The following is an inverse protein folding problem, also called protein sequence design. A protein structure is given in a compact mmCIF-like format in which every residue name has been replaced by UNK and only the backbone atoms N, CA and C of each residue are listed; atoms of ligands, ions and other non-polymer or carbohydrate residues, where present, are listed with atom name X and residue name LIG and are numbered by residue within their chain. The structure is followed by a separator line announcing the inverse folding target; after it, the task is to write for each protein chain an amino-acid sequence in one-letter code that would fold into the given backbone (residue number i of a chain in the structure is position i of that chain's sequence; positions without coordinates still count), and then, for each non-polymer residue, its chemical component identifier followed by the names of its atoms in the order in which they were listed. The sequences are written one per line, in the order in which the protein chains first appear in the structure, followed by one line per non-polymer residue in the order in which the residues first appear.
data_IF_831215290060
#
_entry.id   IF_831215290060
#
_cell.length_a   1.000
_cell.length_b   1.000
_cell.length_c   1.000
_cell.angle_alpha   90.00
_cell.angle_beta   90.00
_cell.angle_gamma   90.00
#
_symmetry.space_group_name_H-M   'P 1'
#
loop_
_entity.id
_entity.type
_entity.pdbx_description
1 polymer ?
#
# COMPACT_ATOMS: atom_id res chain seq x y z
N UNK A 1 31.07 -2.45 -26.21
CA UNK A 1 31.06 -1.58 -25.10
C UNK A 1 30.35 -0.01 -25.39
N UNK A 2 29.29 -0.07 -24.99
CA UNK A 2 28.81 1.18 -25.31
C UNK A 2 29.31 2.30 -23.69
N UNK A 3 30.43 3.21 -24.78
CA UNK A 3 30.88 4.38 -24.08
C UNK A 3 29.33 5.07 -23.56
N UNK A 4 29.34 5.95 -22.61
CA UNK A 4 28.39 6.76 -21.90
C UNK A 4 28.57 8.08 -23.00
N UNK A 5 27.18 8.19 -22.53
CA UNK A 5 26.72 9.69 -23.13
C UNK A 5 28.39 10.44 -23.58
N UNK A 6 28.65 10.69 -21.91
CA UNK A 6 30.08 11.98 -21.16
C UNK A 6 31.51 11.84 -22.31
N UNK A 7 31.26 10.21 -22.77
CA UNK A 7 32.05 10.12 -23.92
C UNK A 7 32.31 9.91 -25.09
N UNK A 8 30.79 9.54 -25.73
CA UNK A 8 30.79 10.22 -26.83
C UNK A 8 30.84 11.80 -27.33
N UNK A 9 30.00 12.85 -26.28
CA UNK A 9 30.19 14.52 -25.98
C UNK A 9 31.65 14.73 -26.11
N UNK A 10 32.54 13.98 -25.38
CA UNK A 10 33.92 14.44 -25.14
C UNK A 10 34.61 14.60 -26.28
N UNK A 11 34.12 13.74 -27.20
CA UNK A 11 35.36 12.79 -28.00
C UNK A 11 34.62 13.20 -29.66
N UNK A 12 33.41 12.97 -29.88
CA UNK A 12 33.07 13.55 -31.27
C UNK A 12 33.26 14.99 -31.63
N UNK A 13 33.80 15.21 -32.90
CA UNK A 13 34.11 16.67 -33.14
C UNK A 13 32.71 17.40 -33.93
N UNK A 14 31.67 16.89 -33.12
CA UNK A 14 30.27 17.23 -33.57
C UNK A 14 29.46 17.99 -33.06
N UNK A 15 30.08 18.39 -31.56
CA UNK A 15 30.04 19.44 -30.13
C UNK A 15 30.92 20.21 -30.11
N UNK A 16 32.16 20.11 -30.98
CA UNK A 16 33.14 21.01 -30.58
C UNK A 16 32.89 22.52 -30.70
N UNK A 17 32.96 23.05 -29.82
CA UNK A 17 32.79 25.05 -29.57
C UNK A 17 31.38 24.91 -29.18
N UNK A 18 30.40 23.66 -28.62
CA UNK A 18 29.06 23.78 -28.50
C UNK A 18 28.69 24.16 -26.98
N UNK A 19 28.48 24.78 -25.91
CA UNK A 19 28.85 25.58 -24.82
C UNK A 19 27.92 24.83 -24.08
N UNK A 20 26.44 25.09 -24.73
CA UNK A 20 24.96 24.34 -23.55
C UNK A 20 25.40 23.00 -23.72
N UNK A 21 25.96 22.20 -24.72
CA UNK A 21 25.87 20.59 -24.92
C UNK A 21 26.95 20.54 -23.74
N UNK A 22 28.36 21.24 -23.82
CA UNK A 22 29.21 20.91 -22.93
C UNK A 22 29.18 21.12 -21.29
N UNK A 23 27.97 21.87 -20.96
CA UNK A 23 27.17 22.38 -19.88
C UNK A 23 26.24 21.65 -18.86
N UNK A 24 25.87 20.79 -20.52
CA UNK A 24 24.90 19.72 -19.68
C UNK A 24 25.35 18.18 -19.86
N UNK A 25 26.33 18.13 -20.75
CA UNK A 25 27.09 16.71 -20.76
C UNK A 25 28.58 16.77 -20.50
N UNK A 26 29.36 17.68 -20.45
CA UNK A 26 30.73 17.83 -20.29
C UNK A 26 31.36 17.22 -19.43
N UNK A 27 30.67 16.64 -18.48
CA UNK A 27 31.28 15.69 -17.36
C UNK A 27 30.28 14.62 -16.81
N UNK A 28 30.65 13.78 -16.03
CA UNK A 28 29.92 12.65 -15.11
C UNK A 28 28.56 13.05 -14.87
N UNK A 29 29.34 14.63 -13.49
CA UNK A 29 28.23 14.81 -12.59
C UNK A 29 27.31 15.95 -13.38
N UNK A 30 27.57 16.40 -14.31
CA UNK A 30 26.43 17.19 -15.21
C UNK A 30 25.79 16.43 -16.34
N UNK A 31 26.41 15.61 -16.56
CA UNK A 31 25.45 14.70 -17.19
C UNK A 31 24.03 13.40 -16.50
N UNK A 32 24.98 13.39 -15.00
CA UNK A 32 24.31 12.56 -13.92
C UNK A 32 23.15 13.48 -14.01
N UNK A 33 23.37 15.08 -13.35
CA UNK A 33 22.07 16.19 -13.47
C UNK A 33 21.05 16.15 -14.15
N UNK A 34 21.37 16.01 -15.75
CA UNK A 34 21.14 16.29 -16.74
C UNK A 34 19.98 14.84 -16.84
N UNK A 35 20.29 14.03 -16.72
CA UNK A 35 20.06 13.08 -16.74
C UNK A 35 19.07 12.53 -15.38
N UNK A 36 19.11 13.01 -14.42
CA UNK A 36 17.79 13.21 -13.11
C UNK A 36 16.78 14.36 -13.80
N UNK A 37 16.85 15.62 -14.37
CA UNK A 37 16.04 16.60 -14.83
C UNK A 37 15.33 15.61 -15.93
N UNK A 38 16.09 14.86 -16.87
CA UNK A 38 15.00 14.44 -17.97
C UNK A 38 13.92 13.48 -16.93
N UNK A 39 14.48 12.62 -16.13
CA UNK A 39 13.74 11.60 -15.74
C UNK A 39 12.35 12.48 -14.89
N UNK A 40 12.84 13.24 -14.75
CA UNK A 40 11.65 14.16 -13.85
C UNK A 40 10.85 14.98 -14.73
N UNK A 41 10.88 14.85 -15.83
CA UNK A 41 9.72 14.75 -16.86
C UNK A 41 9.60 16.55 -17.12
N UNK A 42 10.49 16.79 -16.30
CA UNK A 42 10.77 18.61 -15.91
C UNK A 42 11.63 18.82 -16.94
N UNK A 43 10.70 19.75 -18.18
CA UNK A 43 11.84 20.71 -19.42
C UNK A 43 13.04 19.41 -19.69
N UNK A 44 12.70 18.39 -20.16
CA UNK A 44 13.39 17.69 -20.34
C UNK A 44 13.69 17.17 -21.81
N UNK A 45 12.66 17.98 -22.86
CA UNK A 45 13.15 17.85 -24.12
C UNK A 45 14.34 18.90 -25.11
N UNK A 46 14.76 19.70 -24.30
CA UNK A 46 15.30 20.24 -24.47
C UNK A 46 16.96 19.93 -24.17
N UNK A 47 17.18 19.35 -23.27
CA UNK A 47 18.86 18.97 -23.54
C UNK A 47 18.74 17.73 -24.43
N UNK A 48 18.01 17.10 -24.56
CA UNK A 48 17.64 15.52 -25.49
C UNK A 48 17.86 16.28 -26.63
N UNK A 49 16.79 17.40 -27.27
CA UNK A 49 17.23 18.01 -28.39
C UNK A 49 18.54 18.82 -28.83
N UNK A 50 18.72 19.40 -28.20
CA UNK A 50 20.37 19.58 -28.23
C UNK A 50 21.81 18.51 -28.72
N UNK A 51 21.43 17.37 -28.17
CA UNK A 51 21.92 16.08 -28.64
C UNK A 51 21.63 15.61 -29.56
N UNK A 52 20.41 15.61 -29.64
CA UNK A 52 19.48 14.92 -31.17
C UNK A 52 19.85 15.50 -32.19
N UNK A 53 20.35 16.82 -32.35
CA UNK A 53 20.43 17.83 -33.79
C UNK A 53 21.46 17.10 -34.54
N UNK A 54 22.63 16.60 -33.85
CA UNK A 54 23.49 16.20 -34.09
C UNK A 54 23.72 14.80 -33.77
N UNK A 55 23.40 14.31 -33.14
CA UNK A 55 23.85 12.93 -33.16
C UNK A 55 22.01 11.88 -33.37
N UNK A 56 21.32 11.67 -33.98
CA UNK A 56 19.88 11.51 -34.17
C UNK A 56 19.66 10.29 -33.49
N UNK A 57 20.52 9.26 -33.32
CA UNK A 57 20.12 8.17 -33.50
C UNK A 57 20.61 7.78 -31.57
N UNK A 58 20.70 9.21 -31.15
CA UNK A 58 20.76 9.48 -29.08
C UNK A 58 19.27 9.34 -29.01
N UNK A 59 18.22 9.58 -29.87
CA UNK A 59 17.05 9.50 -29.73
C UNK A 59 16.23 8.34 -28.98
N UNK A 60 16.60 7.04 -29.56
CA UNK A 60 16.49 5.87 -29.24
C UNK A 60 16.61 5.74 -27.48
N UNK A 61 18.14 6.26 -27.28
CA UNK A 61 18.59 5.76 -25.74
C UNK A 61 17.66 6.67 -24.67
N UNK A 62 17.37 8.26 -25.18
CA UNK A 62 16.53 9.10 -24.40
C UNK A 62 15.09 8.47 -24.13
N UNK A 63 14.54 8.18 -24.98
CA UNK A 63 12.97 7.40 -25.30
C UNK A 63 13.13 6.35 -24.42
N UNK A 64 13.82 5.42 -24.56
CA UNK A 64 14.35 4.07 -23.47
C UNK A 64 14.48 4.11 -22.09
N UNK A 65 15.18 5.29 -21.49
CA UNK A 65 15.82 5.99 -20.23
C UNK A 65 14.63 6.38 -19.89
N UNK A 66 13.77 7.66 -20.78
CA UNK A 66 12.76 7.84 -20.15
C UNK A 66 11.52 6.63 -19.76
N UNK A 67 11.24 5.96 -21.05
CA UNK A 67 10.31 4.40 -20.47
C UNK A 67 10.72 4.25 -19.31
N UNK A 68 12.08 3.44 -19.37
CA UNK A 68 12.81 2.28 -18.04
C UNK A 68 12.27 3.30 -16.58
N UNK A 69 12.88 4.79 -16.45
CA UNK A 69 12.68 5.30 -15.46
C UNK A 69 10.88 5.55 -14.81
N UNK A 70 10.61 5.96 -15.69
CA UNK A 70 8.94 6.38 -15.77
C UNK A 70 8.36 4.74 -15.24
N UNK A 71 8.35 3.96 -15.82
CA UNK A 71 7.80 2.79 -15.10
C UNK A 71 8.09 2.34 -14.14
N UNK A 72 9.73 2.49 -13.86
CA UNK A 72 10.67 2.02 -12.30
C UNK A 72 9.66 2.90 -11.23
N UNK A 73 10.14 4.21 -11.14
CA UNK A 73 9.00 5.31 -10.18
C UNK A 73 7.63 4.63 -10.56
N UNK A 74 7.11 4.39 -11.06
CA UNK A 74 5.41 4.17 -11.13
C UNK A 74 5.60 2.93 -10.61
N UNK A 75 6.20 1.78 -10.72
CA UNK A 75 6.05 0.80 -10.11
C UNK A 75 6.34 1.03 -8.83
N UNK A 76 7.49 1.57 -8.37
CA UNK A 76 7.39 2.23 -7.04
C UNK A 76 6.53 2.40 -6.21
N UNK A 77 5.97 3.50 -6.64
CA UNK A 77 4.71 4.48 -6.08
C UNK A 77 3.50 2.98 -6.18
N UNK A 78 2.97 2.53 -6.93
CA UNK A 78 2.23 1.72 -6.76
C UNK A 78 2.52 0.71 -5.95
N UNK A 79 3.53 0.04 -5.56
CA UNK A 79 4.17 -0.55 -4.27
C UNK A 79 3.53 -0.20 -2.94
N UNK A 80 3.97 1.51 -3.04
CA UNK A 80 4.31 2.24 -1.81
C UNK A 80 2.32 2.25 -1.96
N UNK A 81 1.46 2.41 -2.70
CA UNK A 81 0.34 2.98 -2.29
C UNK A 81 -0.44 1.28 -1.86
N UNK A 82 -0.25 0.66 -2.87
CA UNK A 82 -0.53 -1.32 -2.25
C UNK A 82 -0.05 -1.52 -0.71
N UNK A 83 0.93 -1.51 -0.40
CA UNK A 83 1.19 -1.56 0.74
C UNK A 83 0.49 -0.67 1.88
N UNK A 84 0.35 0.50 1.53
CA UNK A 84 -0.53 1.59 2.25
C UNK A 84 -2.32 1.16 2.41
N UNK A 85 -2.62 0.63 1.49
CA UNK A 85 -3.79 -0.18 0.90
C UNK A 85 -4.52 -1.05 1.90
N UNK A 86 -3.29 -2.27 1.73
CA UNK A 86 -3.55 -3.37 2.65
C UNK A 86 -3.39 -3.36 4.32
N UNK A 87 -2.58 -2.74 4.61
CA UNK A 87 -1.85 -2.08 5.80
C UNK A 87 -3.42 -1.10 6.22
N UNK A 88 -4.01 -0.50 5.63
CA UNK A 88 -5.57 0.40 6.21
C UNK A 88 -6.68 -1.23 6.35
N UNK A 89 -6.49 -1.95 5.64
CA UNK A 89 -7.48 -2.64 5.18
C UNK A 89 -7.54 -4.25 6.07
N UNK A 90 -5.95 -4.15 6.57
CA UNK A 90 -5.78 -5.51 7.40
C UNK A 90 -6.02 -5.09 8.89
N UNK A 91 -5.85 -3.57 9.66
CA UNK A 91 -6.29 -2.68 10.52
C UNK A 91 -7.73 -2.77 10.51
N UNK A 92 -8.60 -2.21 10.11
CA UNK A 92 -10.12 -2.40 10.06
C UNK A 92 -10.62 -3.64 9.94
N UNK A 93 -10.25 -4.97 9.39
CA UNK A 93 -10.36 -6.55 9.74
C UNK A 93 -10.05 -7.38 11.04
N UNK A 94 -9.17 -6.02 11.42
CA UNK A 94 -8.78 -6.26 12.93
C UNK A 94 -9.45 -5.72 13.41
N UNK A 95 -9.71 -4.43 13.82
CA UNK A 95 -10.79 -3.69 14.38
C UNK A 95 -12.39 -4.33 14.76
N UNK A 96 -12.69 -4.84 13.56
CA UNK A 96 -14.20 -5.67 13.40
C UNK A 96 -14.01 -7.02 13.98
N UNK A 97 -12.97 -7.69 13.63
CA UNK A 97 -12.59 -8.84 14.67
C UNK A 97 -12.36 -9.17 16.33
N UNK A 98 -11.40 -7.68 16.48
CA UNK A 98 -11.56 -7.57 18.01
C UNK A 98 -13.03 -7.07 18.50
N UNK A 99 -13.83 -6.41 17.92
CA UNK A 99 -15.60 -6.11 18.54
C UNK A 99 -16.06 -7.18 18.09
N UNK A 100 -16.08 -8.10 17.41
CA UNK A 100 -17.02 -9.50 17.15
C UNK A 100 -16.34 -9.91 18.93
N UNK A 101 -15.25 -10.56 18.63
CA UNK A 101 -15.24 -10.93 19.65
C UNK A 101 -15.08 -10.49 21.38
N UNK A 102 -14.97 -9.17 21.41
CA UNK A 102 -15.35 -8.15 22.24
C UNK A 102 -16.98 -8.79 22.58
N UNK A 103 -17.89 -8.29 22.09
CA UNK A 103 -19.47 -8.93 21.79
C UNK A 103 -19.59 -9.76 22.17
N UNK A 104 -19.10 -11.24 21.35
CA UNK A 104 -19.41 -12.54 21.75
C UNK A 104 -19.08 -12.78 23.23
N UNK A 105 -18.05 -12.20 24.02
CA UNK A 105 -17.00 -12.59 24.93
C UNK A 105 -18.00 -12.12 25.99
N UNK A 106 -19.13 -10.78 25.77
CA UNK A 106 -19.97 -10.18 26.58
C UNK A 106 -21.44 -11.09 26.56
N UNK A 107 -21.98 -11.75 25.03
CA UNK A 107 -22.93 -12.63 25.34
C UNK A 107 -22.83 -13.44 26.23
N UNK A 108 -21.63 -14.64 25.86
CA UNK A 108 -21.24 -15.50 26.57
C UNK A 108 -21.33 -15.33 28.32
N UNK A 109 -20.87 -14.48 28.77
CA UNK A 109 -20.73 -13.62 30.28
C UNK A 109 -22.21 -13.52 30.62
N UNK A 110 -22.92 -12.94 29.67
CA UNK A 110 -24.56 -12.84 29.61
C UNK A 110 -25.11 -14.23 29.68
N UNK A 111 -24.87 -15.19 28.83
CA UNK A 111 -25.35 -16.19 29.35
C UNK A 111 -25.17 -17.47 30.60
N UNK A 112 -23.66 -17.18 30.63
CA UNK A 112 -23.38 -17.95 31.67
C UNK A 112 -24.46 -17.23 32.89
N UNK A 113 -24.25 -15.99 33.38
CA UNK A 113 -25.01 -15.83 34.38
C UNK A 113 -26.43 -15.71 34.39
N UNK A 114 -27.13 -15.77 32.98
CA UNK A 114 -28.42 -16.56 32.93
C UNK A 114 -28.68 -18.14 33.03
N UNK A 115 -27.29 -18.47 32.87
CA UNK A 115 -27.59 -20.40 33.55
C UNK A 115 -27.17 -20.89 34.89
N UNK A 116 -26.01 -19.94 35.23
CA UNK A 116 -25.95 -19.56 36.91
C UNK A 116 -27.16 -18.93 37.54
N UNK A 117 -28.39 -18.25 37.12
CA UNK A 117 -29.34 -18.02 37.68
C UNK A 117 -30.40 -18.89 37.87
N UNK A 118 -30.69 -19.97 37.01
CA UNK A 118 -30.90 -21.04 36.54
C UNK A 118 -31.01 -21.88 37.14
N UNK A 119 -30.08 -22.45 37.64
CA UNK A 119 -28.87 -23.51 38.23
C UNK A 119 -29.16 -23.48 39.88
N UNK A 120 -30.17 -24.09 40.34
CA UNK A 120 -30.84 -24.24 41.39
C UNK A 120 -29.79 -24.81 42.83
N UNK A 121 -28.87 -26.45 41.79
CA UNK A 121 -28.39 -27.09 42.50
C UNK A 121 -26.97 -26.89 42.28
N UNK A 122 -26.05 -26.20 41.61
CA UNK A 122 -25.51 -25.78 41.93
C UNK A 122 -24.30 -26.83 41.20
N UNK A 123 -24.86 -27.77 40.36
CA UNK A 123 -23.89 -29.11 40.06
C UNK A 123 -23.55 -28.62 38.65
N UNK A 124 -23.67 -27.54 37.87
CA UNK A 124 -22.75 -27.27 36.69
C UNK A 124 -23.70 -27.74 35.25
N UNK A 125 -24.75 -27.97 35.86
CA UNK A 125 -25.71 -28.77 34.60
C UNK A 125 -27.25 -28.21 34.97
N UNK A 126 -27.91 -27.75 33.84
CA UNK A 126 -29.42 -27.36 33.61
C UNK A 126 -29.86 -28.33 33.66
N UNK A 127 -31.05 -29.34 34.36
CA UNK A 127 -31.96 -30.03 34.21
C UNK A 127 -32.96 -29.23 33.47
N UNK A 128 -33.84 -30.16 32.75
CA UNK A 128 -34.72 -30.10 31.73
C UNK A 128 -35.97 -29.41 32.76
N UNK A 129 -36.38 -29.22 34.09
CA UNK A 129 -36.80 -28.97 35.33
C UNK A 129 -36.72 -27.71 35.86
N UNK A 130 -35.19 -26.97 35.64
CA UNK A 130 -34.59 -26.38 35.77
C UNK A 130 -34.92 -25.27 35.13
N UNK A 131 -34.91 -25.77 33.37
CA UNK A 131 -35.01 -24.91 32.13
C UNK A 131 -36.58 -24.42 32.38
N UNK A 132 -37.48 -25.26 32.73
CA UNK A 132 -38.95 -25.38 32.50
C UNK A 132 -39.22 -24.42 33.44
N UNK A 133 -38.76 -24.35 35.02
CA UNK A 133 -39.39 -23.58 35.91
C UNK A 133 -38.48 -22.06 35.21
N UNK A 134 -37.43 -21.84 34.66
CA UNK A 134 -36.71 -20.69 34.22
C UNK A 134 -37.50 -19.82 33.10
N UNK A 135 -38.41 -20.83 32.06
CA UNK A 135 -39.05 -20.52 30.99
C UNK A 135 -40.37 -19.42 31.87
N UNK A 136 -40.82 -20.15 32.84
CA UNK A 136 -41.96 -19.32 33.80
C UNK A 136 -41.71 -18.03 34.47
N UNK A 137 -40.39 -17.33 34.29
CA UNK A 137 -39.76 -16.03 34.77
C UNK A 137 -39.87 -14.95 33.67
N UNK A 138 -40.71 -14.27 33.49
CA UNK A 138 -40.69 -13.33 32.32
C UNK A 138 -39.26 -12.55 32.92
N UNK A 139 -38.59 -12.46 33.89
CA UNK A 139 -37.11 -11.80 33.96
C UNK A 139 -36.04 -12.69 32.48
N UNK A 140 -35.96 -13.92 32.92
CA UNK A 140 -35.43 -14.92 32.04
C UNK A 140 -35.61 -14.78 31.01
N UNK A 141 -37.07 -15.02 30.68
CA UNK A 141 -37.55 -15.54 29.30
C UNK A 141 -36.99 -13.46 28.27
N UNK A 142 -37.08 -12.64 29.28
CA UNK A 142 -36.63 -11.26 28.68
C UNK A 142 -35.31 -11.06 28.63
N UNK A 143 -34.58 -11.58 29.01
CA UNK A 143 -33.21 -11.88 29.37
C UNK A 143 -32.52 -12.80 27.97
N UNK A 144 -33.19 -14.14 27.48
CA UNK A 144 -33.00 -14.87 26.55
C UNK A 144 -33.51 -14.26 25.20
N UNK A 145 -34.73 -13.69 25.50
CA UNK A 145 -34.90 -13.13 24.11
C UNK A 145 -33.93 -11.90 23.36
N UNK A 146 -33.45 -11.19 24.89
CA UNK A 146 -32.19 -10.42 24.56
C UNK A 146 -30.54 -10.46 23.85
N UNK A 147 -30.45 -11.77 24.03
CA UNK A 147 -29.28 -12.59 23.71
C UNK A 147 -30.12 -13.39 22.51
N UNK A 148 -31.30 -13.34 21.36
CA UNK A 148 -31.66 -13.65 20.11
C UNK A 148 -31.70 -15.25 20.55
N UNK A 149 -32.22 -15.72 21.63
CA UNK A 149 -32.74 -17.03 21.38
C UNK A 149 -34.11 -16.71 21.48
N UNK A 150 -34.80 -17.83 20.43
CA UNK A 150 -36.49 -17.31 20.53
C UNK A 150 -36.71 -19.58 20.83
#
# INVERSE_FOLDING_TARGET
MLGSVTQIVKQSSEFEGDEEVRDLWGTVPRSMFTLFQVMTMADWAEPVRHVMTKMPWLAAFFILFIGVTAFAIMNLVIGIICESTLSAVNNDEREVNLKLEEEWRTLLESLHDIFDTMNHNSDGAISRDDFLDALQDDKVVGRLLAVGIE
#
